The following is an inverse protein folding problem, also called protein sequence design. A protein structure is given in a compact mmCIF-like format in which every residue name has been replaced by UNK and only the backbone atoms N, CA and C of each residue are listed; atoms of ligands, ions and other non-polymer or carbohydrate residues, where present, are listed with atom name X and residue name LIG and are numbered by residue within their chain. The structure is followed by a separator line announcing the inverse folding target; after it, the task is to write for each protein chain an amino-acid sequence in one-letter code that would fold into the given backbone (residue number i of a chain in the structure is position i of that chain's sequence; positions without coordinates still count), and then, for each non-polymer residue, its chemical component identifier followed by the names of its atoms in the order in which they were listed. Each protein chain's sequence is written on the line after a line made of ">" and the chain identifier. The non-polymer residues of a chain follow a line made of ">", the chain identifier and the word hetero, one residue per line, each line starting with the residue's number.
data_IF_261059296199
#
_entry.id   IF_261059296199
#
_cell.length_a   1.000
_cell.length_b   1.000
_cell.length_c   1.000
_cell.angle_alpha   90.00
_cell.angle_beta   90.00
_cell.angle_gamma   90.00
#
_symmetry.space_group_name_H-M   'P 1'
#
loop_
_entity.id
_entity.type
_entity.pdbx_description
1 polymer ?
#
# COMPACT_ATOMS: atom_id res chain seq x y z
N UNK A 1 -10.45 0.76 -9.41
CA UNK A 1 -10.07 1.81 -9.96
C UNK A 1 -8.45 1.71 -10.88
N UNK A 2 -8.45 2.56 -11.46
CA UNK A 2 -7.43 2.96 -12.49
C UNK A 2 -5.98 3.20 -11.30
N UNK A 3 -4.96 3.46 -12.54
CA UNK A 3 -3.71 3.27 -11.71
C UNK A 3 -3.76 4.76 -11.41
N UNK A 4 -4.34 5.85 -12.02
CA UNK A 4 -4.18 7.42 -12.10
C UNK A 4 -5.10 7.46 -11.29
N UNK A 5 -6.33 7.03 -10.81
CA UNK A 5 -7.40 7.27 -10.03
C UNK A 5 -7.13 6.63 -8.47
N UNK A 6 -6.14 5.51 -8.45
CA UNK A 6 -4.99 5.27 -7.29
C UNK A 6 -4.15 6.40 -7.05
N UNK A 7 -3.22 6.89 -8.00
CA UNK A 7 -1.86 7.65 -7.40
C UNK A 7 -2.61 8.89 -7.06
N UNK A 8 -3.79 9.60 -7.36
CA UNK A 8 -4.37 10.37 -7.07
C UNK A 8 -5.12 10.98 -5.76
N UNK A 9 -5.48 9.32 -5.12
CA UNK A 9 -5.72 8.79 -3.95
C UNK A 9 -5.06 8.60 -3.17
N UNK A 10 -3.67 8.30 -3.24
CA UNK A 10 -2.49 8.04 -2.06
C UNK A 10 -2.24 9.24 -2.09
N UNK A 11 -2.37 10.74 -2.74
CA UNK A 11 -1.45 11.68 -2.79
C UNK A 11 -2.36 12.48 -2.21
N UNK A 12 -4.07 12.06 -1.71
CA UNK A 12 -4.49 12.67 -0.41
C UNK A 12 -5.19 12.13 0.80
N UNK A 13 -4.46 10.37 0.58
CA UNK A 13 -4.48 9.95 1.55
C UNK A 13 -3.45 8.81 2.62
N UNK A 14 -2.16 9.41 1.87
CA UNK A 14 -0.84 8.82 2.57
C UNK A 14 -0.43 8.80 4.01
N UNK A 15 -1.00 10.28 4.34
CA UNK A 15 -0.81 10.43 5.56
C UNK A 15 -1.56 8.99 6.78
N UNK A 16 -2.51 9.57 6.60
CA UNK A 16 -3.79 8.10 6.66
C UNK A 16 -2.63 7.16 6.85
N UNK A 17 -2.92 6.82 5.60
CA UNK A 17 -2.20 5.18 5.15
C UNK A 17 -0.92 4.71 5.86
N UNK A 18 0.01 5.79 6.04
CA UNK A 18 1.40 5.93 6.82
C UNK A 18 0.78 5.68 8.28
N UNK A 19 -0.04 6.35 8.82
CA UNK A 19 -0.53 5.91 10.43
C UNK A 19 -1.42 4.71 10.81
N UNK A 20 -1.71 4.24 9.76
CA UNK A 20 -2.29 2.76 9.85
C UNK A 20 -1.27 1.65 9.69
N UNK A 21 -0.31 1.67 8.67
CA UNK A 21 1.07 1.05 8.72
C UNK A 21 1.39 0.96 9.95
N UNK A 22 1.89 2.43 10.20
CA UNK A 22 2.59 2.10 11.60
C UNK A 22 1.44 1.94 13.13
N UNK A 23 0.67 2.03 12.99
CA UNK A 23 -0.29 1.44 14.07
C UNK A 23 -0.27 -0.48 14.48
N UNK A 24 0.29 -0.78 12.77
CA UNK A 24 0.47 -1.89 12.79
C UNK A 24 1.66 -2.34 12.54
N UNK A 25 2.62 -2.22 13.36
CA UNK A 25 4.07 -2.29 12.34
C UNK A 25 4.51 -3.67 12.97
N UNK A 26 3.83 -4.01 13.76
CA UNK A 26 4.38 -5.77 14.30
C UNK A 26 3.88 -6.93 13.22
N UNK A 27 3.27 -6.06 12.42
CA UNK A 27 2.59 -7.15 11.24
C UNK A 27 2.52 -6.92 9.68
N UNK A 28 2.77 -5.52 9.50
CA UNK A 28 2.98 -4.63 8.32
C UNK A 28 3.97 -3.70 7.75
N UNK A 29 4.86 -4.13 7.01
CA UNK A 29 5.88 -4.13 6.82
C UNK A 29 6.20 -2.73 6.23
N UNK A 30 5.50 -1.99 5.06
CA UNK A 30 4.93 -1.45 4.41
C UNK A 30 3.77 -1.46 3.48
N UNK A 31 2.83 -0.37 3.18
CA UNK A 31 1.88 -0.12 2.08
C UNK A 31 2.63 0.38 0.83
N UNK A 32 2.28 -0.36 -0.18
CA UNK A 32 2.55 0.22 -1.42
C UNK A 32 1.22 0.27 -2.70
N UNK A 33 1.22 0.79 -3.60
CA UNK A 33 0.20 1.04 -4.48
C UNK A 33 0.83 -0.22 -5.81
N UNK A 34 -0.18 -0.71 -6.33
CA UNK A 34 0.11 -2.11 -7.31
C UNK A 34 -0.93 -2.04 -8.59
N UNK A 35 -0.69 -2.48 -9.32
CA UNK A 35 -1.70 -2.63 -10.23
C UNK A 35 -1.55 -4.44 -11.18
N UNK A 36 -2.85 -5.07 -11.26
CA UNK A 36 -2.81 -6.04 -11.93
C UNK A 36 -2.98 -5.38 -13.38
N UNK A 37 -2.03 -5.65 -14.82
CA UNK A 37 -2.15 -5.58 -16.18
C UNK A 37 -2.11 -3.69 -16.16
N UNK A 38 -1.67 -2.63 -15.41
CA UNK A 38 -2.32 -1.33 -15.49
C UNK A 38 -3.23 -0.92 -15.74
N UNK A 39 -4.60 -1.99 -15.28
CA UNK A 39 -5.73 -1.82 -15.12
C UNK A 39 -6.73 -1.67 -14.20
N UNK A 40 -6.54 -2.76 -13.18
CA UNK A 40 -6.84 -2.28 -11.76
C UNK A 40 -5.48 -2.03 -11.06
N UNK A 41 -5.60 -1.10 -10.33
CA UNK A 41 -4.60 -0.61 -8.86
C UNK A 41 -5.35 -0.67 -7.53
N UNK A 42 -4.63 -1.58 -6.61
CA UNK A 42 -4.75 -1.76 -5.60
C UNK A 42 -3.99 -1.14 -4.04
N UNK A 43 -3.91 -1.04 -3.01
CA UNK A 43 -3.26 -1.53 -2.32
C UNK A 43 -2.43 -2.62 -1.38
N UNK A 44 -1.29 -2.88 -1.82
CA UNK A 44 -0.29 -4.22 -1.33
C UNK A 44 -0.05 -3.99 -0.51
N UNK A 45 -0.51 -4.57 1.07
CA UNK A 45 0.18 -4.92 2.31
C UNK A 45 1.30 -5.88 2.46
N UNK A 46 2.10 -5.45 2.71
CA UNK A 46 3.38 -6.34 2.83
C UNK A 46 3.38 -6.45 4.25
N UNK A 47 3.25 -8.09 4.69
CA UNK A 47 3.25 -8.48 5.55
C UNK A 47 4.90 -9.03 6.18
N UNK A 48 4.83 -8.39 7.30
CA UNK A 48 6.53 -9.10 8.21
C UNK A 48 6.18 -11.09 8.41
N UNK A 49 5.03 -11.61 9.06
CA UNK A 49 4.90 -12.55 8.60
C UNK A 49 3.70 -13.62 8.17
N UNK A 50 3.30 -14.68 8.62
CA UNK A 50 2.47 -15.43 8.13
C UNK A 50 1.22 -15.61 8.83
N UNK A 51 -0.25 -15.16 8.38
CA UNK A 51 -1.03 -14.26 9.42
C UNK A 51 -2.22 -15.71 9.09
N UNK A 52 -2.86 -16.00 10.13
CA UNK A 52 -4.06 -17.02 10.48
C UNK A 52 -5.13 -16.26 9.52
N UNK A 53 -6.21 -17.52 8.97
CA UNK A 53 -7.33 -16.64 8.42
C UNK A 53 -8.09 -15.60 9.04
N UNK A 54 -8.06 -15.60 10.33
CA UNK A 54 -8.99 -14.56 10.98
C UNK A 54 -8.04 -13.57 11.48
N UNK A 55 -6.49 -13.86 11.49
CA UNK A 55 -6.21 -12.14 11.59
C UNK A 55 -5.71 -11.42 10.35
N UNK A 56 -6.02 -11.99 8.99
CA UNK A 56 -6.44 -11.39 7.82
C UNK A 56 -7.55 -10.83 7.73
N UNK A 57 -9.13 -11.85 7.91
CA UNK A 57 -9.94 -11.18 8.20
C UNK A 57 -10.18 -9.96 8.88
N UNK A 58 -9.32 -9.71 10.53
CA UNK A 58 -9.96 -8.53 11.08
C UNK A 58 -8.95 -7.12 10.68
N UNK A 59 -7.56 -7.80 9.92
CA UNK A 59 -6.69 -6.49 9.54
C UNK A 59 -7.74 -6.16 8.24
N UNK A 60 -8.12 -6.75 6.85
CA UNK A 60 -8.79 -6.38 6.40
C UNK A 60 -10.09 -5.64 6.54
N UNK A 61 -10.86 -6.11 7.48
CA UNK A 61 -11.78 -5.47 8.03
C UNK A 61 -11.83 -4.37 8.13
N UNK A 62 -10.45 -4.07 9.04
CA UNK A 62 -9.93 -2.61 9.39
C UNK A 62 -9.36 -1.94 8.61
N UNK A 63 -9.14 -2.45 7.49
CA UNK A 63 -8.25 -1.21 6.62
C UNK A 63 -9.70 -0.99 5.87
N UNK A 64 -10.85 -1.70 5.17
CA UNK A 64 -12.05 -1.40 4.90
C UNK A 64 -12.66 -0.45 4.91
N UNK A 65 -12.63 -0.46 6.74
CA UNK A 65 -13.51 1.01 7.61
C UNK A 65 -12.53 2.48 7.34
N UNK A 66 -11.25 2.09 6.76
CA UNK A 66 -9.93 3.50 7.06
C UNK A 66 -10.72 3.77 5.02
N UNK A 67 -10.44 2.54 4.50
CA UNK A 67 -10.06 2.89 3.10
C UNK A 67 -11.65 2.12 2.26
N UNK A 68 -12.67 2.69 2.18
CA UNK A 68 -13.33 1.95 1.91
C UNK A 68 -13.96 1.75 0.51
N UNK A 69 -12.89 2.55 -0.43
CA UNK A 69 -13.10 3.43 -1.67
C UNK A 69 -11.85 2.54 -2.17
N UNK A 70 -11.22 1.72 -1.92
CA UNK A 70 -9.81 1.09 -2.21
C UNK A 70 -10.02 -0.17 -1.99
N UNK A 71 -9.44 -1.32 -3.31
CA UNK A 71 -9.00 -2.32 -3.11
C UNK A 71 -7.69 -2.85 -2.32
N UNK A 72 -7.75 -3.91 -1.73
CA UNK A 72 -6.24 -3.82 -1.22
C UNK A 72 -6.13 -5.62 -1.66
N UNK A 73 -4.90 -5.76 -1.28
CA UNK A 73 -4.37 -7.58 -1.23
C UNK A 73 -2.90 -7.68 -0.37
N UNK A 74 -2.58 -8.50 0.16
CA UNK A 74 -1.99 -9.20 0.94
C UNK A 74 -0.85 -9.98 0.48
N UNK A 75 0.70 -9.38 1.08
CA UNK A 75 1.44 -10.54 0.46
C UNK A 75 2.33 -10.75 1.62
N UNK A 76 2.99 -11.57 2.12
CA UNK A 76 4.08 -12.47 2.89
C UNK A 76 5.46 -11.40 2.60
N UNK A 77 6.40 -11.06 2.60
CA UNK A 77 7.04 -10.75 2.44
C UNK A 77 8.09 -11.51 3.52
N UNK A 78 9.41 -12.09 3.08
CA UNK A 78 10.24 -12.29 3.52
C UNK A 78 10.98 -11.16 4.48
N UNK A 79 11.17 -11.32 5.97
CA UNK A 79 11.53 -10.28 6.58
C UNK A 79 13.02 -9.51 6.02
N UNK A 80 13.46 -10.19 5.26
CA UNK A 80 14.83 -9.57 4.24
C UNK A 80 14.77 -9.34 2.90
N UNK A 81 13.66 -9.08 2.21
CA UNK A 81 13.21 -8.81 1.02
C UNK A 81 12.80 -7.58 0.93
N UNK A 82 13.89 -6.81 1.51
CA UNK A 82 13.58 -4.69 1.30
C UNK A 82 13.16 -4.70 -0.37
N UNK A 83 11.41 -4.52 -0.61
CA UNK A 83 11.76 -4.06 -1.68
C UNK A 83 11.81 -2.40 -1.98
N UNK A 84 13.00 -2.19 -2.38
CA UNK A 84 13.24 -0.83 -3.27
C UNK A 84 11.58 -0.84 -4.19
N UNK A 85 10.38 0.03 -3.69
CA UNK A 85 9.56 0.72 -4.29
C UNK A 85 10.32 1.39 -5.14
N UNK A 86 10.83 1.38 -6.57
CA UNK A 86 10.93 2.48 -7.33
C UNK A 86 9.96 3.34 -6.82
N UNK A 87 10.28 4.23 -6.29
CA UNK A 87 10.12 5.59 -5.85
C UNK A 87 9.04 6.24 -7.19
N UNK A 88 7.75 6.42 -7.33
CA UNK A 88 8.03 7.03 -8.10
C UNK A 88 8.81 8.23 -8.48
N UNK A 89 9.77 8.22 -9.18
CA UNK A 89 10.64 9.43 -9.54
C UNK A 89 10.10 10.58 -10.38
N UNK A 90 9.71 11.36 -9.76
CA UNK A 90 9.56 12.62 -9.94
C UNK A 90 10.59 13.43 -10.32
N UNK A 91 11.10 13.16 -11.12
CA UNK A 91 12.13 13.98 -11.83
C UNK A 91 11.90 15.04 -12.94
N UNK A 92 11.01 15.67 -12.25
CA UNK A 92 10.75 16.51 -13.72
C UNK A 92 11.24 18.16 -12.66
N UNK A 93 12.39 17.69 -11.90
CA UNK A 93 13.43 18.84 -11.88
C UNK A 93 13.58 19.69 -13.32
N UNK A 94 13.02 20.17 -13.45
CA UNK A 94 12.60 21.60 -14.32
C UNK A 94 14.38 22.31 -14.45
N UNK A 95 15.20 22.26 -14.32
CA UNK A 95 16.67 23.27 -14.60
C UNK A 95 16.56 24.12 -15.55
N UNK A 96 15.66 24.17 -15.71
CA UNK A 96 15.45 25.88 -16.82
C UNK A 96 15.68 26.93 -15.99
N UNK A 97 17.02 27.56 -15.60
CA UNK A 97 17.43 29.00 -15.63
C UNK A 97 19.03 29.24 -15.40
#
# INVERSE_FOLDING_TARGET
>A
MTIEEMKEWYQANSRTLVAFVRAHDSVISSAIIDSDDNKNAYVLLALKRELSDSELALLGFEFEEYFPQVNYATENMEPDAFWESDSIDDSSRDASR
#
